data_IF_348015163892
#
_entry.id   IF_348015163892
#
_cell.length_a   1.000
_cell.length_b   1.000
_cell.length_c   1.000
_cell.angle_alpha   90.00
_cell.angle_beta   90.00
_cell.angle_gamma   90.00
#
_symmetry.space_group_name_H-M   'P 1'
#
loop_
_entity.id
_entity.type
_entity.pdbx_description
1 polymer ?
#
# COMPACT_ATOMS: atom_id res chain seq x y z
N UNK A 1 -4.49 3.73 -3.70
CA UNK A 1 -3.59 2.61 -3.67
C UNK A 1 -3.67 1.39 -3.34
N UNK A 2 -3.63 0.27 -4.23
CA UNK A 2 -4.02 -0.62 -3.46
C UNK A 2 -2.83 -1.63 -2.90
N UNK A 3 -3.03 -2.33 -1.70
CA UNK A 3 -2.14 -3.31 -1.33
C UNK A 3 -2.50 -4.54 -1.35
N UNK A 4 -1.48 -4.82 -1.96
CA UNK A 4 -1.46 -6.62 -2.65
C UNK A 4 -0.91 -7.58 -1.49
N UNK A 5 -1.40 -8.76 -1.49
CA UNK A 5 -0.79 -10.32 -0.56
C UNK A 5 0.05 -10.44 -1.92
N UNK A 6 0.61 -11.43 -1.40
CA UNK A 6 1.72 -12.39 -2.44
C UNK A 6 1.49 -12.62 -3.48
N UNK A 7 0.12 -13.34 -3.44
CA UNK A 7 -0.62 -13.90 -4.17
C UNK A 7 -1.18 -13.03 -5.11
N UNK A 8 -1.88 -11.87 -5.12
CA UNK A 8 -2.44 -11.42 -5.98
C UNK A 8 -0.60 -10.04 -6.58
N UNK A 9 -0.07 -10.18 -6.10
CA UNK A 9 0.90 -9.66 -6.43
C UNK A 9 2.00 -10.24 -7.75
N UNK A 10 1.64 -11.56 -8.09
CA UNK A 10 1.78 -12.52 -8.33
C UNK A 10 0.89 -12.54 -9.49
N UNK A 11 -0.44 -12.80 -9.54
CA UNK A 11 -0.88 -12.78 -10.54
C UNK A 11 -1.32 -11.52 -11.47
N UNK A 12 -0.96 -10.40 -10.39
CA UNK A 12 -1.11 -9.26 -11.51
C UNK A 12 0.37 -9.34 -12.18
N UNK A 13 1.32 -9.58 -11.93
CA UNK A 13 2.50 -9.33 -12.92
C UNK A 13 2.21 -10.12 -13.89
N UNK A 14 2.17 -11.81 -13.57
CA UNK A 14 1.52 -12.59 -14.69
C UNK A 14 0.52 -12.13 -15.79
N UNK A 15 -0.60 -11.30 -15.26
CA UNK A 15 -1.68 -11.23 -16.37
C UNK A 15 -1.14 -9.82 -16.94
N UNK A 16 -0.08 -9.10 -16.21
CA UNK A 16 0.90 -7.72 -17.06
C UNK A 16 1.17 -8.51 -18.48
N UNK A 17 2.11 -9.52 -18.09
CA UNK A 17 2.35 -10.63 -19.09
C UNK A 17 1.83 -11.36 -20.44
N UNK A 18 0.31 -11.35 -19.76
CA UNK A 18 -0.46 -12.32 -20.88
C UNK A 18 -0.12 -13.92 -20.42
N UNK A 19 0.71 -14.13 -19.18
CA UNK A 19 1.32 -15.65 -19.45
C UNK A 19 -0.32 -16.31 -18.51
N UNK A 20 -0.43 -17.38 -19.14
CA UNK A 20 -1.52 -18.95 -18.88
C UNK A 20 -0.34 -19.13 -17.27
N UNK A 21 -1.29 -19.85 -16.16
CA UNK A 21 -0.71 -20.99 -15.29
C UNK A 21 -0.27 -21.41 -15.56
N UNK A 22 0.00 -21.90 -17.10
CA UNK A 22 1.13 -23.26 -17.05
C UNK A 22 2.51 -22.64 -18.09
N UNK A 23 2.32 -21.15 -18.93
CA UNK A 23 3.30 -20.53 -19.52
C UNK A 23 4.29 -20.28 -17.45
N UNK A 24 3.51 -19.66 -16.56
CA UNK A 24 4.75 -19.56 -15.53
C UNK A 24 4.76 -20.71 -14.78
N UNK A 25 3.85 -21.80 -14.77
CA UNK A 25 4.65 -23.33 -14.09
C UNK A 25 5.55 -23.46 -14.50
N UNK A 26 5.57 -23.57 -16.13
CA UNK A 26 6.95 -24.37 -17.05
C UNK A 26 7.47 -25.74 -16.46
N UNK A 27 8.50 -25.85 -16.49
CA UNK A 27 9.13 -27.90 -16.08
C UNK A 27 8.95 -27.72 -14.87
N UNK A 28 9.21 -26.44 -13.91
CA UNK A 28 9.42 -26.93 -12.57
C UNK A 28 8.24 -26.85 -11.36
N UNK A 29 7.09 -26.65 -12.03
CA UNK A 29 5.94 -26.86 -11.15
C UNK A 29 5.01 -27.15 -11.79
N UNK A 30 3.30 -27.06 -11.14
CA UNK A 30 2.42 -27.43 -11.68
C UNK A 30 1.29 -26.25 -11.84
N UNK A 31 0.41 -26.31 -12.84
CA UNK A 31 0.06 -24.76 -12.91
C UNK A 31 -1.49 -24.97 -11.73
N UNK A 32 -1.25 -26.17 -11.11
CA UNK A 32 -2.30 -26.19 -9.92
C UNK A 32 -1.82 -25.49 -9.10
N UNK A 33 -0.30 -25.18 -8.43
CA UNK A 33 0.90 -25.29 -7.80
C UNK A 33 0.75 -23.41 -7.30
N UNK A 34 1.11 -23.46 -9.05
CA UNK A 34 0.82 -21.75 -8.78
C UNK A 34 -0.39 -20.77 -8.63
N UNK A 35 -1.48 -21.53 -8.94
CA UNK A 35 -3.37 -21.29 -8.26
C UNK A 35 -3.30 -21.25 -7.25
N UNK A 36 -2.99 -22.17 -6.49
CA UNK A 36 -2.71 -22.32 -4.75
C UNK A 36 -2.11 -20.90 -3.93
N UNK A 37 -0.82 -20.55 -4.97
CA UNK A 37 0.00 -19.67 -4.12
C UNK A 37 -0.56 -18.24 -4.66
N UNK A 38 -1.44 -18.05 -6.13
CA UNK A 38 -2.53 -16.89 -6.63
C UNK A 38 -3.71 -16.59 -5.60
N UNK A 39 -4.00 -17.64 -5.13
CA UNK A 39 -4.85 -17.71 -4.03
C UNK A 39 -4.84 -17.42 -3.02
N UNK A 40 -3.39 -17.68 -2.16
CA UNK A 40 -3.21 -17.57 -0.85
C UNK A 40 -3.25 -18.68 -0.24
N UNK A 41 -3.49 -19.42 -0.86
CA UNK A 41 -3.57 -20.94 -0.04
C UNK A 41 -2.78 -21.94 -0.05
N UNK A 42 -1.41 -20.97 -0.58
CA UNK A 42 -0.26 -21.99 -0.50
C UNK A 42 0.91 -20.70 -0.11
N UNK A 43 2.19 -20.52 0.83
CA UNK A 43 2.83 -20.01 0.79
C UNK A 43 4.47 -20.68 0.26
N UNK A 44 4.59 -20.30 -1.06
CA UNK A 44 5.74 -20.83 -1.94
C UNK A 44 7.40 -20.02 -0.37
N UNK A 45 8.25 -21.46 -0.50
CA UNK A 45 9.46 -21.58 -0.48
C UNK A 45 10.34 -19.94 -0.88
N UNK A 46 11.37 -19.88 -0.62
CA UNK A 46 12.16 -19.00 -1.37
C UNK A 46 12.42 -19.48 -2.49
N UNK A 47 13.04 -20.29 -2.77
CA UNK A 47 13.73 -20.80 -3.79
C UNK A 47 12.39 -20.80 -5.00
N UNK A 48 11.38 -21.66 -4.63
CA UNK A 48 10.14 -21.20 -5.39
C UNK A 48 9.96 -20.00 -5.65
N UNK A 49 9.79 -18.82 -4.99
CA UNK A 49 9.55 -17.74 -5.34
C UNK A 49 10.04 -16.60 -6.00
N UNK A 50 11.70 -17.43 -5.44
CA UNK A 50 13.07 -16.87 -6.48
C UNK A 50 12.37 -17.23 -8.12
N UNK A 51 12.10 -18.49 -8.49
CA UNK A 51 11.81 -19.26 -9.73
C UNK A 51 10.59 -18.42 -9.99
N UNK A 52 10.06 -17.81 -9.40
CA UNK A 52 8.23 -17.09 -9.94
C UNK A 52 9.02 -15.70 -10.12
N UNK A 53 9.69 -15.17 -9.79
CA UNK A 53 10.45 -13.88 -9.86
C UNK A 53 11.39 -13.56 -11.33
N UNK A 54 12.09 -14.25 -11.51
CA UNK A 54 12.58 -14.84 -12.47
C UNK A 54 12.09 -15.03 -13.68
N UNK A 55 10.80 -16.11 -13.75
CA UNK A 55 10.10 -15.89 -14.92
C UNK A 55 9.16 -14.86 -15.11
N UNK A 56 9.03 -14.61 -14.13
CA UNK A 56 8.30 -13.06 -14.15
C UNK A 56 8.96 -12.00 -14.50
N UNK A 57 10.56 -12.04 -14.65
CA UNK A 57 11.16 -11.07 -14.82
C UNK A 57 11.14 -9.56 -14.18
N UNK A 58 10.54 -10.07 -12.73
CA UNK A 58 10.51 -9.17 -11.54
C UNK A 58 11.34 -9.40 -10.59
N UNK A 59 11.78 -8.53 -9.46
CA UNK A 59 12.52 -8.53 -8.43
C UNK A 59 12.35 -9.22 -7.50
N UNK A 60 13.04 -10.13 -6.55
CA UNK A 60 12.31 -11.08 -5.69
C UNK A 60 11.59 -10.21 -4.33
N UNK A 61 12.88 -8.85 -4.74
CA UNK A 61 11.89 -8.08 -3.27
C UNK A 61 10.47 -7.60 -3.34
N UNK A 62 10.41 -6.99 -4.43
CA UNK A 62 8.88 -6.75 -5.11
C UNK A 62 7.58 -7.61 -4.39
N UNK A 63 7.86 -9.23 -4.31
CA UNK A 63 7.01 -10.62 -3.87
C UNK A 63 7.29 -10.28 -2.12
N UNK A 64 8.47 -10.26 -1.93
CA UNK A 64 8.61 -10.33 -0.53
C UNK A 64 8.07 -9.46 0.34
N UNK A 65 8.10 -8.04 -0.14
CA UNK A 65 7.24 -6.80 0.07
C UNK A 65 6.22 -6.95 0.87
N UNK A 66 6.03 -6.95 2.50
CA UNK A 66 4.86 -7.55 3.05
C UNK A 66 3.06 -5.96 2.73
N UNK A 67 2.47 -6.45 3.16
CA UNK A 67 1.38 -5.81 3.25
C UNK A 67 1.65 -4.68 4.03
N UNK A 68 1.97 -4.55 5.30
CA UNK A 68 2.52 -3.90 6.14
C UNK A 68 3.27 -2.85 5.61
N UNK A 69 4.49 -2.89 4.83
CA UNK A 69 5.20 -2.17 4.46
C UNK A 69 4.80 -1.38 3.18
N UNK A 70 4.02 -2.21 2.34
CA UNK A 70 3.26 -1.36 1.27
C UNK A 70 2.36 -0.01 1.63
N UNK A 71 1.58 -0.42 3.11
CA UNK A 71 0.64 0.19 3.34
C UNK A 71 1.57 1.57 4.32
N UNK A 72 2.76 1.13 4.94
CA UNK A 72 3.76 2.43 5.30
C UNK A 72 4.14 2.77 4.45
N UNK A 73 4.59 2.92 3.31
CA UNK A 73 4.74 3.80 1.95
C UNK A 73 3.66 4.47 1.37
N UNK A 74 2.31 4.21 1.57
CA UNK A 74 1.00 4.45 1.17
C UNK A 74 1.16 5.89 1.94
N UNK A 75 1.03 5.60 3.92
CA UNK A 75 0.87 6.12 4.92
C UNK A 75 2.08 7.35 4.61
N UNK A 76 3.22 7.30 4.18
CA UNK A 76 4.30 8.18 3.69
C UNK A 76 3.86 9.48 2.73
N UNK A 77 3.24 8.59 1.91
CA UNK A 77 2.54 9.51 0.40
C UNK A 77 1.71 10.07 1.08
N UNK A 78 0.44 9.95 1.93
CA UNK A 78 -0.09 11.23 2.46
C UNK A 78 0.10 11.78 3.04
N UNK A 79 1.03 11.48 4.33
CA UNK A 79 1.51 12.15 5.10
C UNK A 79 2.50 13.98 4.36
N UNK A 80 3.19 13.60 3.34
CA UNK A 80 3.45 14.55 2.35
C UNK A 80 2.70 15.46 1.66
N UNK A 81 1.55 15.06 1.13
CA UNK A 81 0.57 15.57 1.08
C UNK A 81 -0.16 16.35 1.85
N UNK A 82 -0.68 15.87 3.13
CA UNK A 82 -0.84 16.51 4.10
C UNK A 82 0.18 17.99 4.14
N UNK A 83 0.87 17.49 5.16
CA UNK A 83 2.45 18.69 5.71
C UNK A 83 2.28 19.69 4.44
N UNK A 84 2.26 19.48 3.40
CA UNK A 84 2.47 20.31 1.85
C UNK A 84 0.96 21.05 1.69
N UNK A 85 0.48 20.37 2.07
CA UNK A 85 -1.17 20.77 1.78
C UNK A 85 -1.52 21.67 2.85
N UNK A 86 -1.43 21.35 4.27
CA UNK A 86 -1.20 22.22 5.46
C UNK A 86 -0.47 23.87 5.41
N UNK A 87 0.69 24.01 4.37
CA UNK A 87 1.61 24.94 4.35
C UNK A 87 0.85 25.74 3.47
N UNK A 88 0.37 25.42 2.27
CA UNK A 88 -0.26 25.90 1.40
C UNK A 88 -1.75 26.41 1.66
N UNK A 89 -1.92 26.15 2.99
CA UNK A 89 -3.60 26.42 4.02
C UNK A 89 -4.86 25.75 2.54
N UNK A 90 -4.31 24.70 2.13
CA UNK A 90 -5.29 24.40 1.36
C UNK A 90 -6.15 22.82 2.26
N UNK A 91 -6.73 23.68 3.19
CA UNK A 91 -6.93 22.73 4.42
C UNK A 91 -8.03 21.52 4.02
N UNK A 92 -9.15 21.45 3.41
CA UNK A 92 -10.07 20.88 2.46
C UNK A 92 -8.68 19.60 2.25
N UNK A 93 -7.49 19.65 1.54
CA UNK A 93 -6.93 18.87 0.65
C UNK A 93 -6.25 18.14 1.63
N UNK A 94 -5.64 18.85 2.87
CA UNK A 94 -4.46 18.27 4.23
C UNK A 94 -5.64 17.45 4.28
N UNK A 95 -7.45 17.68 4.77
CA UNK A 95 -8.16 16.87 5.40
C UNK A 95 -8.53 15.70 5.58
N UNK A 96 -8.51 15.42 3.35
CA UNK A 96 -8.58 14.52 2.64
C UNK A 96 -7.72 13.36 2.61
N UNK A 97 -6.30 14.06 2.82
CA UNK A 97 -5.08 13.28 2.43
C UNK A 97 -4.91 12.46 4.21
N UNK A 98 -5.28 13.36 5.05
CA UNK A 98 -5.16 12.81 6.37
C UNK A 98 -6.14 11.84 6.80
N UNK A 99 -7.33 11.36 6.20
CA UNK A 99 -8.31 10.96 6.48
C UNK A 99 -7.96 9.92 5.75
N UNK A 100 -7.34 9.54 4.30
CA UNK A 100 -7.04 8.68 3.68
C UNK A 100 -5.47 7.97 4.28
N UNK A 101 -4.86 8.44 4.54
CA UNK A 101 -3.38 7.95 5.64
C UNK A 101 -4.06 7.11 6.49
N UNK A 102 -5.09 7.96 7.59
CA UNK A 102 -5.25 7.54 8.87
C UNK A 102 -6.34 5.99 8.64
N UNK A 103 -6.41 5.83 7.86
CA UNK A 103 -7.63 4.52 7.57
C UNK A 103 -6.37 3.47 6.79
N UNK A 104 -5.10 3.89 6.63
CA UNK A 104 -4.51 2.60 5.77
C UNK A 104 -3.73 2.49 7.31
N UNK A 105 -3.23 3.49 8.10
CA UNK A 105 -2.96 3.02 9.82
C UNK A 105 -3.31 2.48 10.16
N UNK A 106 -5.03 2.59 10.13
CA UNK A 106 -5.54 1.96 11.24
C UNK A 106 -5.93 0.66 10.71
N UNK A 107 -6.40 -0.05 9.53
CA UNK A 107 -6.45 -0.91 8.86
C UNK A 107 -5.55 -2.20 8.62
N UNK A 108 -4.13 -1.81 8.93
CA UNK A 108 -2.49 -2.32 8.98
C UNK A 108 -1.84 -1.98 9.96
N UNK A 109 -2.73 -1.87 11.49
CA UNK A 109 -1.75 -1.70 12.45
C UNK A 109 -0.48 -0.59 12.34
N UNK A 110 -0.27 0.69 12.24
CA UNK A 110 1.10 1.08 11.84
C UNK A 110 0.96 2.57 12.81
N UNK A 111 0.56 2.20 14.27
CA UNK A 111 0.73 3.12 14.83
C UNK A 111 1.64 4.58 15.35
N UNK A 112 2.51 4.14 14.54
CA UNK A 112 3.37 5.99 14.58
C UNK A 112 2.59 6.53 13.17
N UNK A 113 2.17 6.16 12.62
CA UNK A 113 1.44 6.81 11.23
C UNK A 113 0.28 7.13 12.02
N UNK A 114 0.17 6.22 12.71
CA UNK A 114 -1.69 6.65 13.40
C UNK A 114 -1.84 7.88 13.93
N UNK A 115 -0.47 7.62 15.19
CA UNK A 115 -0.22 9.11 15.87
C UNK A 115 0.03 10.29 15.60
N UNK A 116 0.79 10.12 14.35
CA UNK A 116 1.19 10.95 13.33
C UNK A 116 -0.42 11.57 12.87
N UNK A 117 -1.06 11.07 11.92
CA UNK A 117 -2.23 11.60 11.48
C UNK A 117 -3.35 11.58 12.13
N UNK A 118 -3.78 11.64 13.76
CA UNK A 118 -3.97 12.20 14.58
C UNK A 118 -3.64 13.37 14.84
N UNK A 119 -2.37 13.36 15.34
CA UNK A 119 -1.78 14.83 15.04
C UNK A 119 -2.04 15.97 14.13
N UNK A 120 -1.97 15.55 13.08
CA UNK A 120 -2.07 16.76 11.58
C UNK A 120 -3.71 16.69 11.52
N UNK A 121 -4.20 15.87 12.43
CA UNK A 121 -5.66 16.30 12.30
C UNK A 121 -5.92 16.87 13.12
N UNK A 122 -5.58 16.95 14.40
CA UNK A 122 -5.94 18.22 15.60
C UNK A 122 -5.27 19.81 15.14
N UNK A 123 -4.01 19.80 14.36
CA UNK A 123 -3.73 21.03 13.96
C UNK A 123 -4.33 21.14 13.54
N UNK A 124 -4.79 20.62 12.11
CA UNK A 124 -5.76 21.23 11.31
C UNK A 124 -7.11 22.03 12.04
N UNK A 125 -8.00 21.32 12.99
CA UNK A 125 -8.72 21.81 13.73
C UNK A 125 -8.31 23.08 14.22
N UNK A 126 -7.65 23.11 14.82
CA UNK A 126 -7.15 24.48 15.36
C UNK A 126 -7.10 25.85 14.04
N UNK A 127 -6.16 25.22 13.09
CA UNK A 127 -6.42 26.51 12.17
C UNK A 127 -7.55 26.69 11.56
N UNK A 128 -8.73 25.72 11.53
CA UNK A 128 -9.92 26.17 11.12
C UNK A 128 -10.76 26.99 12.56
N UNK A 129 -10.61 26.67 13.25
CA UNK A 129 -11.41 27.54 14.49
C UNK A 129 -11.09 28.58 14.61
N UNK A 130 -9.23 29.07 14.63
CA UNK A 130 -8.89 30.31 14.43
C UNK A 130 -9.05 31.11 12.95
N UNK A 131 -9.76 30.71 11.77
CA UNK A 131 -10.08 31.27 10.80
C UNK A 131 -11.66 31.31 11.04
N UNK A 132 -12.53 30.52 11.59
CA UNK A 132 -13.64 30.93 11.91
C UNK A 132 -13.47 32.11 12.49
N UNK A 133 -12.96 32.18 14.04
CA UNK A 133 -12.98 33.47 14.27
C UNK A 133 -12.36 34.92 14.04
N UNK A 134 -11.92 34.71 13.56
CA UNK A 134 -10.68 35.93 11.95
C UNK A 134 -11.92 36.42 10.99
N UNK A 135 -12.97 35.99 11.01
CA UNK A 135 -13.83 35.93 9.79
C UNK A 135 -14.84 36.70 10.27
N UNK A 136 -15.41 36.53 11.96
CA UNK A 136 -16.44 37.55 12.54
C UNK A 136 -16.15 38.62 12.87
N UNK A 137 -14.96 39.33 13.07
CA UNK A 137 -14.12 40.61 13.13
C UNK A 137 -14.15 41.25 11.75
#
# INVERSE_FOLDING_TARGET
MEILTLGEKIKLKRKEKNMTLKDLAGNRITPGQISLVESGKSNPSIDLLEYIAKRLGTELEYFLESEEKQASKVCEFYDGIAESSINDMNLVRAQESIEKGLHYAQKYNLPYFRGKFEMLMSMLKEMENNLEEAQQH
#
